data_IF_678673471509
#
_entry.id   IF_678673471509
#
_cell.length_a   1.000
_cell.length_b   1.000
_cell.length_c   1.000
_cell.angle_alpha   90.00
_cell.angle_beta   90.00
_cell.angle_gamma   90.00
#
_symmetry.space_group_name_H-M   'P 1'
#
loop_
_entity.id
_entity.type
_entity.pdbx_description
1 polymer ?
#
# COMPACT_ATOMS: atom_id res chain seq x y z
N UNK A 1 -1.22 -10.89 -0.48
CA UNK A 1 -2.16 -10.33 -0.35
C UNK A 1 -3.56 -10.80 -1.17
N UNK A 2 -5.09 -10.21 -1.06
CA UNK A 2 -5.77 -10.19 -1.48
C UNK A 2 -6.79 -9.33 -1.74
N UNK A 3 -7.99 -9.39 -2.63
CA UNK A 3 -8.55 -8.32 -2.84
C UNK A 3 -9.70 -8.37 -1.84
N UNK A 4 -9.87 -9.42 -0.77
CA UNK A 4 -11.07 -9.63 0.06
C UNK A 4 -12.36 -10.58 -0.77
N UNK A 5 -12.33 -10.55 -2.00
CA UNK A 5 -13.46 -11.19 -2.93
C UNK A 5 -13.48 -12.65 -2.69
N UNK A 6 -14.77 -13.15 -2.40
CA UNK A 6 -15.00 -14.80 -2.37
C UNK A 6 -14.07 -15.24 -0.90
N UNK A 7 -13.36 -14.27 0.04
CA UNK A 7 -13.07 -14.93 1.03
C UNK A 7 -14.09 -15.88 1.95
N UNK A 8 -13.38 -17.12 2.90
CA UNK A 8 -14.66 -17.50 3.55
C UNK A 8 -13.49 -17.84 4.76
N UNK A 9 -14.34 -18.48 5.59
CA UNK A 9 -13.98 -19.05 7.00
C UNK A 9 -12.85 -20.15 6.73
N UNK A 10 -12.99 -20.80 5.90
CA UNK A 10 -11.78 -22.19 5.61
C UNK A 10 -10.77 -21.00 4.89
N UNK A 11 -10.66 -20.20 4.20
CA UNK A 11 -9.61 -19.60 3.31
C UNK A 11 -8.80 -18.69 4.90
N UNK A 12 -9.80 -18.12 5.90
CA UNK A 12 -9.28 -17.54 6.93
C UNK A 12 -8.10 -18.75 7.69
N UNK A 13 -8.93 -19.65 7.93
CA UNK A 13 -8.00 -21.28 8.69
C UNK A 13 -7.13 -21.09 7.82
N UNK A 14 -6.78 -21.48 6.76
CA UNK A 14 -5.67 -21.79 5.88
C UNK A 14 -4.14 -20.91 6.22
N UNK A 15 -5.16 -19.26 6.18
CA UNK A 15 -3.75 -18.19 6.18
C UNK A 15 -3.62 -18.40 7.74
N UNK A 16 -4.63 -18.77 8.81
CA UNK A 16 -3.79 -18.66 9.98
C UNK A 16 -2.71 -19.11 10.23
N UNK A 17 -2.64 -20.82 9.67
CA UNK A 17 -1.97 -21.85 9.73
C UNK A 17 -0.72 -21.72 9.06
N UNK A 18 -0.86 -20.87 7.30
CA UNK A 18 0.59 -21.13 6.42
C UNK A 18 0.77 -19.78 6.48
N UNK A 19 -0.19 -18.43 6.60
CA UNK A 19 0.42 -16.84 6.57
C UNK A 19 1.17 -16.04 7.81
N UNK A 20 2.31 -15.72 8.14
CA UNK A 20 2.96 -15.27 9.13
C UNK A 20 1.99 -13.22 9.19
N UNK A 21 1.63 -13.21 7.52
CA UNK A 21 0.35 -12.03 7.87
C UNK A 21 -0.33 -12.16 6.71
N UNK A 22 -1.17 -11.25 6.10
CA UNK A 22 -1.62 -11.34 5.29
C UNK A 22 -2.58 -9.52 5.08
N UNK A 23 -2.56 -9.22 3.89
CA UNK A 23 -2.80 -7.71 3.80
C UNK A 23 -4.46 -7.75 2.30
N UNK A 24 -5.35 -6.94 2.84
CA UNK A 24 -5.99 -6.95 1.89
C UNK A 24 -6.17 -5.73 1.49
N UNK A 25 -6.34 -5.82 0.38
CA UNK A 25 -6.66 -4.32 -0.84
C UNK A 25 -7.98 -3.51 -0.62
N UNK A 26 -7.83 -2.15 -0.23
CA UNK A 26 -8.99 -1.23 0.28
C UNK A 26 -9.60 -1.04 -0.80
N UNK A 27 -10.75 -1.86 -1.15
CA UNK A 27 -11.21 -1.58 -2.74
C UNK A 27 -12.66 -0.98 -1.74
N UNK A 28 -13.34 -0.56 -0.18
CA UNK A 28 -14.38 0.00 0.44
C UNK A 28 -15.64 -0.39 -0.19
N UNK A 29 -15.64 -1.87 -0.01
CA UNK A 29 -17.06 -3.11 0.05
C UNK A 29 -16.91 -3.67 0.94
N UNK A 30 -18.12 -4.32 0.77
CA UNK A 30 -18.36 -5.38 1.84
C UNK A 30 -17.60 -6.73 2.12
N UNK A 31 -17.14 -7.06 0.87
CA UNK A 31 -16.26 -8.11 0.98
C UNK A 31 -14.27 -8.05 1.58
N UNK A 32 -14.02 -6.54 1.14
CA UNK A 32 -13.26 -6.53 2.05
C UNK A 32 -13.06 -6.31 3.67
N UNK A 33 -14.65 -6.00 4.12
CA UNK A 33 -14.43 -5.63 5.53
C UNK A 33 -15.06 -6.90 6.41
N UNK A 34 -15.04 -7.95 5.27
CA UNK A 34 -15.53 -9.48 5.70
C UNK A 34 -14.61 -9.73 5.61
N UNK A 35 -13.36 -9.82 4.62
CA UNK A 35 -12.02 -10.31 4.83
C UNK A 35 -11.24 -9.68 6.03
N UNK A 36 -11.34 -8.84 6.36
CA UNK A 36 -10.29 -8.08 7.23
C UNK A 36 -11.32 -9.22 8.71
N UNK A 37 -12.21 -8.80 8.55
CA UNK A 37 -13.04 -9.87 10.50
C UNK A 37 -12.75 -10.85 10.03
N UNK A 38 -12.77 -11.56 9.18
CA UNK A 38 -12.54 -13.39 9.07
C UNK A 38 -11.14 -13.57 9.10
N UNK A 39 -9.77 -13.11 9.11
CA UNK A 39 -8.31 -12.69 9.20
C UNK A 39 -8.57 -12.39 10.40
N UNK A 40 -9.05 -11.43 11.38
CA UNK A 40 -9.11 -10.68 13.03
C UNK A 40 -9.86 -12.03 13.73
N UNK A 41 -10.57 -12.82 13.34
CA UNK A 41 -10.97 -13.74 14.16
C UNK A 41 -10.38 -14.99 14.18
N UNK A 42 -9.72 -15.25 13.04
CA UNK A 42 -8.23 -16.21 12.65
C UNK A 42 -7.20 -15.76 13.61
N UNK A 43 -7.16 -14.46 14.45
CA UNK A 43 -6.16 -14.44 14.61
C UNK A 43 -4.44 -14.09 13.79
N UNK A 44 -5.46 -14.01 12.29
CA UNK A 44 -3.68 -13.89 11.58
C UNK A 44 -3.52 -12.24 11.70
N UNK A 45 -2.22 -12.03 11.91
CA UNK A 45 -1.31 -10.96 11.47
C UNK A 45 -2.35 -10.30 9.92
N UNK A 46 -3.43 -8.68 10.24
CA UNK A 46 -3.41 -8.13 8.93
C UNK A 46 -3.62 -6.74 8.86
N UNK A 47 -3.07 -6.92 7.49
CA UNK A 47 -2.28 -5.66 6.97
C UNK A 47 -3.58 -5.14 6.01
N UNK A 48 -3.70 -3.83 5.51
CA UNK A 48 -4.24 -3.25 4.82
C UNK A 48 -3.68 -2.35 4.11
N UNK A 49 -4.06 -3.02 2.61
CA UNK A 49 -3.25 -2.02 1.94
C UNK A 49 -4.06 -0.85 0.92
N UNK A 50 -3.88 0.47 1.02
CA UNK A 50 -4.77 1.37 1.02
C UNK A 50 -3.39 2.35 -0.65
N UNK A 51 -4.71 2.55 -1.26
CA UNK A 51 -3.31 2.83 -2.65
C UNK A 51 -3.87 4.38 -2.82
N UNK A 52 -2.63 5.53 -2.67
CA UNK A 52 -3.10 6.83 -2.44
C UNK A 52 -2.83 7.43 -3.81
N UNK A 53 -4.32 7.67 -4.05
CA UNK A 53 -4.23 8.51 -5.66
C UNK A 53 -5.58 9.91 -5.65
N UNK A 54 -5.40 10.80 -6.36
CA UNK A 54 -6.26 11.68 -6.37
C UNK A 54 -7.60 11.71 -5.92
N UNK A 55 -8.23 10.31 -6.29
CA UNK A 55 -9.27 10.26 -6.02
C UNK A 55 -9.44 9.41 -4.65
N UNK A 56 -8.37 8.88 -3.61
CA UNK A 56 -8.26 8.49 -2.39
C UNK A 56 -8.01 9.47 -1.26
N UNK A 57 -6.76 10.62 -1.48
CA UNK A 57 -6.16 10.76 -0.32
C UNK A 57 -7.20 11.82 0.37
N UNK A 58 -8.39 11.92 -0.04
CA UNK A 58 -9.51 12.72 1.06
C UNK A 58 -9.68 11.92 1.83
N UNK A 59 -10.26 10.63 1.39
CA UNK A 59 -10.58 9.33 2.33
C UNK A 59 -9.35 9.13 3.08
N UNK A 60 -8.25 9.27 2.98
CA UNK A 60 -7.13 8.96 3.64
C UNK A 60 -7.10 9.79 4.65
N UNK A 61 -7.13 11.33 4.50
CA UNK A 61 -6.98 12.29 5.92
C UNK A 61 -8.01 12.30 6.46
N UNK A 62 -8.83 11.44 5.99
CA UNK A 62 -10.42 11.69 6.69
C UNK A 62 -9.90 10.35 7.82
N UNK A 63 -9.48 9.48 7.56
CA UNK A 63 -9.52 8.26 8.44
C UNK A 63 -8.69 8.12 9.09
N UNK A 64 -7.32 9.31 8.97
CA UNK A 64 -5.80 9.01 9.46
C UNK A 64 -6.65 10.40 10.91
N UNK A 65 -7.43 11.55 10.51
CA UNK A 65 -7.68 12.30 11.45
C UNK A 65 -9.03 11.53 12.26
N UNK A 66 -9.83 10.98 11.99
CA UNK A 66 -10.39 9.96 12.48
C UNK A 66 -10.31 8.62 13.51
N UNK A 67 -9.04 8.22 12.94
CA UNK A 67 -8.94 6.78 13.16
C UNK A 67 -9.13 5.53 13.09
N UNK A 68 -10.36 5.57 11.62
CA UNK A 68 -11.18 4.98 11.52
C UNK A 68 -10.93 4.36 10.38
N UNK A 69 -9.80 3.18 10.98
CA UNK A 69 -9.96 1.94 10.63
C UNK A 69 -10.29 0.92 10.83
N UNK A 70 -10.45 -0.27 10.72
CA UNK A 70 -10.77 -1.72 11.16
C UNK A 70 -10.26 -1.95 12.29
N UNK A 71 -10.59 -1.99 13.83
CA UNK A 71 -9.91 -2.00 14.66
C UNK A 71 -9.11 -3.27 15.16
N UNK A 72 -7.78 -3.85 15.83
CA UNK A 72 -7.10 -4.77 15.87
C UNK A 72 -6.39 -5.08 14.53
N UNK A 73 -6.32 -4.44 13.38
CA UNK A 73 -5.27 -4.29 12.23
C UNK A 73 -4.32 -4.67 12.64
N UNK A 74 -3.16 -4.80 12.46
CA UNK A 74 -1.49 -4.72 12.41
C UNK A 74 -0.93 -3.22 11.89
N UNK A 75 -1.88 -3.40 10.71
CA UNK A 75 -0.79 -2.11 9.53
C UNK A 75 -1.41 -1.35 8.57
N UNK A 76 -1.54 -0.18 8.20
CA UNK A 76 -1.84 0.30 6.79
C UNK A 76 -0.88 0.69 6.55
N UNK A 77 -1.09 -0.34 5.30
CA UNK A 77 0.68 0.37 4.08
C UNK A 77 0.12 1.03 2.71
N UNK A 78 0.46 2.27 2.82
CA UNK A 78 -0.09 3.09 1.82
C UNK A 78 0.89 3.29 0.42
N UNK A 79 0.44 2.52 -0.49
CA UNK A 79 0.84 2.53 -1.94
C UNK A 79 0.68 3.71 -2.79
N UNK A 80 1.65 4.11 -3.35
CA UNK A 80 1.68 5.42 -4.02
C UNK A 80 0.70 4.51 -5.60
N UNK A 81 -0.48 5.34 -5.69
CA UNK A 81 -0.81 5.29 -7.13
C UNK A 81 0.07 5.33 -8.60
N UNK A 82 0.43 4.58 -9.62
CA UNK A 82 1.09 5.05 -10.31
C UNK A 82 0.36 4.66 -11.92
N UNK A 83 0.37 5.56 -12.72
CA UNK A 83 -0.08 5.33 -14.56
C UNK A 83 0.14 4.43 -15.03
N UNK A 84 0.52 2.77 -14.78
CA UNK A 84 0.80 2.37 -16.04
C UNK A 84 -0.42 0.92 -15.40
N UNK A 85 -0.67 0.51 -16.56
CA UNK A 85 -1.42 -0.73 -17.05
C UNK A 85 -3.12 -0.02 -17.01
N UNK A 86 -3.41 -0.66 -15.78
CA UNK A 86 -4.63 0.15 -15.73
C UNK A 86 -4.62 1.18 -14.70
N UNK A 87 -3.72 2.07 -14.14
CA UNK A 87 -3.68 3.12 -14.11
C UNK A 87 -3.99 4.38 -14.63
N UNK A 88 -4.53 5.24 -14.32
CA UNK A 88 -5.05 6.58 -15.12
C UNK A 88 -4.02 7.71 -14.65
N UNK A 89 -3.28 8.45 -15.42
CA UNK A 89 -2.54 10.00 -14.99
C UNK A 89 -3.61 10.53 -14.72
N UNK A 90 -5.02 11.35 -14.63
CA UNK A 90 -6.20 11.39 -13.78
C UNK A 90 -6.21 11.32 -12.20
N UNK A 91 -5.01 10.35 -11.95
CA UNK A 91 -5.43 9.92 -10.30
C UNK A 91 -3.94 10.35 -9.77
N UNK A 92 -2.86 10.49 -10.33
CA UNK A 92 -1.63 11.10 -9.95
C UNK A 92 -2.06 11.77 -9.41
N UNK A 93 -0.77 11.61 -7.77
CA UNK A 93 -0.86 12.65 -7.23
C UNK A 93 0.08 13.43 -7.50
N UNK A 94 -0.65 15.49 -7.10
CA UNK A 94 0.34 16.28 -6.93
C UNK A 94 1.10 16.27 -5.75
N UNK A 95 2.34 16.87 -5.86
CA UNK A 95 2.97 17.16 -4.35
C UNK A 95 2.60 18.28 -3.90
N UNK A 96 2.04 19.59 -5.16
CA UNK A 96 1.69 20.69 -4.99
C UNK A 96 0.06 20.54 -3.82
N UNK A 97 -0.54 19.49 -3.97
CA UNK A 97 -2.34 19.11 -3.18
C UNK A 97 -2.07 19.81 -1.62
N UNK A 98 -2.60 20.23 -1.37
CA UNK A 98 -2.63 20.84 0.32
C UNK A 98 -3.05 19.55 1.04
N UNK A 99 -3.77 18.33 0.55
CA UNK A 99 -4.40 16.95 1.26
C UNK A 99 -3.47 16.06 1.10
N UNK A 100 -2.18 15.63 0.78
CA UNK A 100 -1.05 15.46 0.40
C UNK A 100 -0.24 16.08 1.58
N UNK A 101 -0.02 17.12 1.67
CA UNK A 101 1.05 17.49 2.92
C UNK A 101 0.17 17.26 4.43
N UNK A 102 -1.08 17.15 4.50
CA UNK A 102 -2.24 17.27 5.12
C UNK A 102 -2.25 15.79 5.59
N UNK A 103 -2.02 15.14 4.76
CA UNK A 103 -1.64 13.49 4.98
C UNK A 103 -0.68 13.11 5.57
N UNK A 104 0.65 13.83 5.24
CA UNK A 104 1.86 13.44 5.74
C UNK A 104 1.87 14.30 7.10
N UNK A 105 1.60 15.38 7.72
CA UNK A 105 1.45 16.10 8.94
C UNK A 105 0.57 15.05 9.87
N UNK A 106 -0.27 14.52 9.04
CA UNK A 106 -1.07 13.47 10.44
C UNK A 106 -0.44 12.11 10.74
N UNK A 107 -0.07 11.80 9.32
CA UNK A 107 1.04 10.36 9.31
C UNK A 107 2.54 10.53 10.64
N UNK A 108 2.87 11.96 10.57
CA UNK A 108 3.81 12.25 11.22
C UNK A 108 3.75 13.07 13.10
N UNK A 109 2.67 13.45 13.17
CA UNK A 109 2.39 14.09 14.25
C UNK A 109 1.16 13.64 15.57
N UNK A 110 0.37 12.42 14.52
CA UNK A 110 -0.35 11.75 15.31
C UNK A 110 -0.47 10.07 15.62
N UNK A 111 -0.33 9.72 16.56
CA UNK A 111 -0.57 8.11 17.23
C UNK A 111 -2.16 7.45 16.71
N UNK A 112 -1.51 6.21 16.32
CA UNK A 112 -2.67 5.40 15.94
C UNK A 112 -2.92 4.41 16.57
N UNK A 113 -3.55 3.51 16.52
CA UNK A 113 -3.35 1.78 17.39
C UNK A 113 -2.90 1.34 16.38
N UNK A 114 -2.61 1.18 15.04
CA UNK A 114 -1.87 0.18 13.75
C UNK A 114 -1.01 1.08 13.45
N UNK A 115 -0.01 0.25 12.76
CA UNK A 115 1.51 0.72 12.82
C UNK A 115 0.73 1.02 10.94
N UNK A 116 2.00 2.63 10.81
CA UNK A 116 1.64 3.11 9.29
C UNK A 116 2.93 2.63 8.41
N UNK A 117 2.99 2.09 7.49
CA UNK A 117 3.67 1.82 6.40
C UNK A 117 3.41 2.38 5.01
N UNK A 118 4.60 1.92 4.46
CA UNK A 118 4.68 2.99 2.77
C UNK A 118 5.30 2.10 1.59
N UNK A 119 5.02 1.85 0.41
CA UNK A 119 6.02 1.68 -0.49
C UNK A 119 7.15 2.00 -0.67
N UNK A 120 8.06 1.72 -1.33
CA UNK A 120 9.27 2.60 -1.61
C UNK A 120 9.29 3.65 -2.35
N UNK A 121 7.94 3.86 -3.31
CA UNK A 121 7.26 4.72 -4.12
C UNK A 121 6.72 6.10 -3.33
N UNK A 122 6.41 5.89 -2.71
CA UNK A 122 6.05 6.47 -1.57
C UNK A 122 7.29 7.87 -0.82
N UNK A 123 8.09 7.40 -0.27
CA UNK A 123 9.35 7.10 0.08
C UNK A 123 9.72 8.82 -0.06
N UNK A 124 10.40 9.49 -1.15
CA UNK A 124 10.23 10.92 -1.86
C UNK A 124 9.43 11.73 -1.30
N UNK A 125 8.49 11.65 -1.53
CA UNK A 125 6.95 12.06 -0.91
C UNK A 125 6.81 12.91 0.58
N UNK A 126 7.54 11.48 1.33
CA UNK A 126 7.72 11.19 3.06
C UNK A 126 8.96 11.84 3.42
N UNK A 127 9.74 11.61 3.14
CA UNK A 127 10.99 12.73 3.06
C UNK A 127 10.96 14.47 2.87
N UNK A 128 10.48 14.28 2.02
CA UNK A 128 10.00 15.95 1.43
C UNK A 128 8.71 16.30 2.52
N UNK A 129 7.67 15.99 2.63
CA UNK A 129 6.99 16.13 3.66
C UNK A 129 7.15 16.25 5.41
N UNK A 130 7.57 15.60 5.69
CA UNK A 130 8.07 15.03 7.29
C UNK A 130 9.60 15.37 7.78
N UNK A 131 9.75 15.53 9.19
CA UNK A 131 11.27 15.42 9.65
C UNK A 131 11.25 15.09 10.84
N UNK A 132 10.21 14.45 11.35
CA UNK A 132 10.14 13.78 12.82
C UNK A 132 10.76 12.27 12.26
N UNK A 133 10.40 11.35 10.89
CA UNK A 133 10.35 9.87 10.74
C UNK A 133 12.18 9.58 10.70
N UNK A 134 12.47 8.96 11.52
CA UNK A 134 13.80 8.14 11.24
C UNK A 134 14.15 7.61 10.45
N UNK A 135 15.41 8.21 9.72
CA UNK A 135 15.68 7.68 8.48
C UNK A 135 16.00 5.91 8.30
N UNK A 136 16.41 5.23 9.82
CA UNK A 136 16.77 3.53 9.70
C UNK A 136 15.60 3.14 10.00
N UNK A 137 14.39 3.74 9.63
CA UNK A 137 12.88 2.99 9.68
C UNK A 137 12.41 3.12 8.04
N UNK A 138 13.06 3.72 6.95
CA UNK A 138 13.17 3.65 5.69
C UNK A 138 14.64 2.89 5.33
N UNK A 139 13.72 2.36 4.19
CA UNK A 139 14.62 1.28 2.62
C UNK A 139 13.93 2.11 1.66
N UNK A 140 15.30 1.78 0.74
CA UNK A 140 15.38 2.47 -0.34
C UNK A 140 14.49 1.59 -1.22
N UNK A 141 13.99 2.19 -2.96
CA UNK A 141 13.79 1.52 -3.69
C UNK A 141 14.46 -0.09 -4.02
N UNK A 142 14.00 -1.26 -4.05
CA UNK A 142 14.57 -2.39 -4.99
C UNK A 142 14.80 -2.73 -5.61
N UNK A 143 13.98 -1.73 -6.59
CA UNK A 143 13.83 -2.01 -8.24
C UNK A 143 15.29 -2.16 -8.56
N UNK A 144 16.21 -3.23 -9.86
CA UNK A 144 17.13 -3.42 -9.91
C UNK A 144 18.55 -3.41 -9.11
N UNK A 145 17.76 -3.76 -7.95
CA UNK A 145 19.19 -4.16 -6.90
C UNK A 145 18.89 -5.05 -6.33
N UNK A 146 17.42 -5.73 -5.64
CA UNK A 146 16.91 -6.80 -4.93
C UNK A 146 16.20 -7.50 -6.14
N UNK A 147 15.57 -7.24 -6.48
CA UNK A 147 14.39 -7.13 -7.12
C UNK A 147 13.99 -7.15 -8.61
N UNK A 148 13.81 -7.92 -9.83
CA UNK A 148 13.77 -7.54 -10.90
C UNK A 148 12.14 -8.03 -11.30
N UNK A 149 11.87 -7.47 -12.47
CA UNK A 149 10.42 -8.28 -13.22
C UNK A 149 10.80 -8.68 -14.65
N UNK A 150 10.23 -9.85 -15.15
CA UNK A 150 10.07 -10.32 -15.62
C UNK A 150 8.95 -10.26 -16.59
N UNK A 151 8.30 -10.11 -18.24
CA UNK A 151 7.48 -9.69 -18.69
C UNK A 151 7.47 -11.14 -19.13
N UNK A 152 6.25 -11.13 -19.98
CA UNK A 152 5.53 -12.53 -20.76
C UNK A 152 6.05 -12.70 -21.56
N UNK A 153 6.41 -11.65 -22.14
CA UNK A 153 7.95 -11.89 -23.65
C UNK A 153 9.06 -11.71 -23.01
N UNK A 154 9.29 -12.28 -22.09
CA UNK A 154 10.81 -12.84 -21.64
C UNK A 154 11.67 -11.88 -21.54
N UNK A 155 11.14 -10.19 -21.05
CA UNK A 155 12.19 -8.99 -21.02
C UNK A 155 12.11 -8.87 -19.24
N UNK A 156 13.21 -8.15 -18.91
CA UNK A 156 13.75 -8.13 -17.61
C UNK A 156 13.97 -7.11 -17.16
N UNK A 157 13.11 -6.45 -16.25
CA UNK A 157 12.94 -5.01 -16.34
C UNK A 157 13.04 -5.17 -14.54
N UNK A 158 13.95 -3.58 -14.42
CA UNK A 158 14.29 -3.12 -12.77
C UNK A 158 12.57 -2.99 -12.01
N UNK A 159 12.23 -2.87 -12.74
CA UNK A 159 10.74 -2.50 -11.46
C UNK A 159 9.20 -2.79 -12.83
N UNK A 160 8.56 -3.17 -12.10
CA UNK A 160 7.06 -3.79 -12.77
C UNK A 160 6.38 -2.15 -13.35
N UNK A 161 7.12 -1.13 -12.99
CA UNK A 161 6.53 0.20 -13.29
C UNK A 161 7.07 1.10 -14.41
N UNK A 162 8.17 0.50 -14.67
CA UNK A 162 9.10 0.85 -15.76
C UNK A 162 8.50 0.09 -17.35
N UNK A 163 7.50 -0.40 -17.49
CA UNK A 163 7.29 -1.43 -18.28
C UNK A 163 6.63 -0.45 -19.67
N UNK A 164 6.65 0.47 -19.38
CA UNK A 164 6.10 1.84 -20.84
C UNK A 164 7.60 2.37 -21.73
N UNK A 165 8.23 2.92 -20.85
CA UNK A 165 9.42 3.46 -21.22
C UNK A 165 10.58 2.16 -21.73
N UNK A 166 10.75 0.99 -21.21
CA UNK A 166 11.89 0.52 -21.12
C UNK A 166 13.38 0.33 -21.09
N UNK A 167 13.76 1.52 -20.55
CA UNK A 167 14.75 1.84 -20.67
C UNK A 167 16.18 1.08 -19.99
N UNK A 168 15.53 0.50 -19.14
CA UNK A 168 15.95 -0.70 -18.53
C UNK A 168 15.90 -1.94 -18.74
N UNK A 169 15.54 -2.39 -20.79
CA UNK A 169 15.21 -3.76 -20.74
C UNK A 169 16.46 -4.40 -21.27
N UNK A 170 16.29 -6.02 -20.60
CA UNK A 170 16.82 -6.85 -20.94
C UNK A 170 16.45 -8.09 -21.75
N UNK A 171 16.49 -8.52 -22.87
CA UNK A 171 15.88 -9.74 -23.35
C UNK A 171 16.83 -10.60 -23.04
N UNK A 172 15.75 -12.09 -22.60
CA UNK A 172 16.47 -13.29 -21.98
C UNK A 172 16.02 -14.53 -22.95
#
# INVERSE_FOLDING_TARGET
>A
TSSGFGFNEHIAGVCSEYCGAVAVSWYRSPYTLRAVELLLQAKVKTNIHYVLSNDTIGEAVSRLKKDDFPRGINAVIFLLHKPVGLGRESNVLSSEDKRVKKFFELVECRRHFYKIGFDSCTIPGLLNFTRKISLNSIDTCEGGRWSAYITPDMKMLPCSFDSEEMRWCVDL
#
